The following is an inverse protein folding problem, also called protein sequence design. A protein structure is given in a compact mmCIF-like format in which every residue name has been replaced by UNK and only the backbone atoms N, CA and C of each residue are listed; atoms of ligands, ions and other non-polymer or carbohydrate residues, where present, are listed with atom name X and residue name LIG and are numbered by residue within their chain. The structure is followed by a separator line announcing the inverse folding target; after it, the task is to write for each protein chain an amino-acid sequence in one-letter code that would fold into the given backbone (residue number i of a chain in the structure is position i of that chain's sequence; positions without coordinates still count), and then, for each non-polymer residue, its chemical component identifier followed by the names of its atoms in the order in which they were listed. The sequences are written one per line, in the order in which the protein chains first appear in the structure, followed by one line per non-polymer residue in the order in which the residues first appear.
data_IF_797537020720
#
_entry.id   IF_797537020720
#
_cell.length_a   1.000
_cell.length_b   1.000
_cell.length_c   1.000
_cell.angle_alpha   90.00
_cell.angle_beta   90.00
_cell.angle_gamma   90.00
#
_symmetry.space_group_name_H-M   'P 1'
#
loop_
_entity.id
_entity.type
_entity.pdbx_description
1 polymer ?
#
# COMPACT_ATOMS: atom_id res chain seq x y z
N UNK A 1 -2.94 -0.63 -42.96
CA UNK A 1 -2.16 -1.53 -42.00
C UNK A 1 -2.05 -1.08 -40.77
N UNK A 2 -2.72 -1.13 -39.74
CA UNK A 2 -2.51 -0.90 -38.39
C UNK A 2 -1.02 -1.44 -37.45
N UNK A 3 -0.44 -0.74 -37.19
CA UNK A 3 0.91 -1.28 -36.12
C UNK A 3 0.43 -1.86 -34.96
N UNK A 4 1.32 -3.39 -35.34
CA UNK A 4 1.00 -4.03 -34.35
C UNK A 4 1.07 -3.41 -33.01
N UNK A 5 0.12 -3.92 -32.14
CA UNK A 5 -0.02 -3.13 -30.73
C UNK A 5 0.69 -3.36 -29.81
N UNK A 6 1.64 -2.38 -29.51
CA UNK A 6 2.68 -2.21 -28.47
C UNK A 6 2.76 -3.19 -27.37
N UNK A 7 3.54 -4.24 -27.34
CA UNK A 7 2.89 -4.82 -26.20
C UNK A 7 3.75 -3.72 -25.09
N UNK A 8 2.91 -3.43 -24.13
CA UNK A 8 3.39 -2.79 -23.21
C UNK A 8 3.93 -3.03 -21.98
N UNK A 9 5.17 -2.99 -21.75
CA UNK A 9 6.15 -3.37 -20.37
C UNK A 9 4.94 -3.84 -19.14
N UNK A 10 5.52 -5.17 -19.07
CA UNK A 10 4.70 -5.39 -17.84
C UNK A 10 5.19 -4.52 -16.60
N UNK A 11 6.17 -3.71 -16.14
CA UNK A 11 6.10 -2.39 -15.67
C UNK A 11 5.23 -1.51 -15.36
N UNK A 12 5.20 -1.16 -16.55
CA UNK A 12 4.08 0.02 -16.65
C UNK A 12 2.61 -0.26 -16.47
N UNK A 13 2.44 -1.80 -16.57
CA UNK A 13 0.70 -2.34 -16.31
C UNK A 13 0.64 -2.11 -15.02
N UNK A 14 1.64 -2.69 -14.14
CA UNK A 14 1.89 -2.57 -12.82
C UNK A 14 1.91 -1.45 -12.14
N UNK A 15 2.36 -0.28 -12.63
CA UNK A 15 2.51 0.92 -12.13
C UNK A 15 0.73 1.58 -12.08
N UNK A 16 0.61 1.10 -12.94
CA UNK A 16 -1.35 1.40 -13.33
C UNK A 16 -1.95 1.01 -12.44
N UNK A 17 -1.85 -0.06 -12.00
CA UNK A 17 -2.41 -0.98 -10.88
C UNK A 17 -1.94 -0.36 -9.07
N UNK A 18 -0.60 0.20 -9.28
CA UNK A 18 -0.45 0.88 -7.94
C UNK A 18 -0.86 2.02 -7.89
N UNK A 19 -0.94 2.65 -9.25
CA UNK A 19 -1.37 4.11 -8.84
C UNK A 19 -2.70 4.42 -8.69
N UNK A 20 -4.21 3.14 -9.21
CA UNK A 20 -5.30 3.13 -8.44
C UNK A 20 -5.37 2.29 -7.38
N UNK A 21 -4.51 1.93 -6.50
CA UNK A 21 -4.41 1.35 -5.64
C UNK A 21 -4.36 2.75 -4.66
N UNK A 22 -3.16 3.13 -4.59
CA UNK A 22 -2.68 4.42 -4.49
C UNK A 22 -3.85 5.65 -4.15
N UNK A 23 -4.56 5.95 -5.54
CA UNK A 23 -5.85 6.77 -5.47
C UNK A 23 -7.08 6.08 -4.35
N UNK A 24 -7.10 4.97 -4.60
CA UNK A 24 -8.38 4.35 -3.93
C UNK A 24 -8.12 4.80 -2.52
N UNK A 25 -6.82 4.22 -1.59
CA UNK A 25 -6.98 4.70 -0.65
C UNK A 25 -7.29 6.07 -0.21
N UNK A 26 -6.22 6.22 -0.29
CA UNK A 26 -6.09 8.57 -0.65
C UNK A 26 -7.42 9.17 -0.62
N UNK A 27 -8.26 8.83 -1.65
CA UNK A 27 -9.73 9.44 -1.85
C UNK A 27 -10.77 8.30 -0.61
N UNK A 28 -10.56 7.49 0.21
CA UNK A 28 -11.03 6.66 1.53
C UNK A 28 -10.91 7.47 2.89
N UNK A 29 -9.12 7.82 2.49
CA UNK A 29 -8.99 8.44 3.46
C UNK A 29 -9.59 10.05 3.53
N UNK A 30 -9.47 10.95 2.36
CA UNK A 30 -10.17 12.18 2.69
C UNK A 30 -11.64 11.95 2.38
N UNK A 31 -12.81 11.10 1.91
CA UNK A 31 -14.06 10.97 2.24
C UNK A 31 -14.09 11.03 3.85
N UNK A 32 -13.40 9.64 5.00
CA UNK A 32 -13.40 9.49 5.76
C UNK A 32 -13.30 10.73 6.74
N UNK A 33 -12.02 12.03 6.53
CA UNK A 33 -11.41 12.84 7.08
C UNK A 33 -12.81 14.12 6.70
N UNK A 34 -13.49 14.28 5.81
CA UNK A 34 -14.52 15.21 5.56
C UNK A 34 -15.77 14.94 6.20
N UNK A 35 -16.32 13.02 6.47
CA UNK A 35 -17.39 13.07 6.76
C UNK A 35 -17.05 13.61 8.58
N UNK A 36 -16.07 13.28 9.08
CA UNK A 36 -15.62 13.58 10.42
C UNK A 36 -16.47 15.41 10.61
N UNK A 37 -15.71 16.25 9.67
CA UNK A 37 -15.84 17.58 9.69
C UNK A 37 -16.70 17.99 9.67
N UNK A 38 -18.28 17.27 8.74
CA UNK A 38 -19.36 17.63 8.89
C UNK A 38 -20.07 17.16 10.50
N UNK A 39 -19.64 15.91 10.40
CA UNK A 39 -20.29 15.55 12.29
C UNK A 39 -19.79 16.88 13.36
N UNK A 40 -18.47 17.48 12.97
CA UNK A 40 -18.15 18.21 14.01
C UNK A 40 -19.39 19.58 13.52
N UNK A 41 -19.07 20.04 12.28
CA UNK A 41 -20.16 21.21 12.17
C UNK A 41 -21.56 20.78 12.40
N UNK A 42 -22.01 20.15 12.39
CA UNK A 42 -23.54 19.42 12.95
C UNK A 42 -23.22 19.66 14.33
N UNK A 43 -22.07 19.71 15.06
CA UNK A 43 -22.63 19.32 16.34
C UNK A 43 -22.81 20.52 17.34
N UNK A 44 -21.84 20.87 16.42
CA UNK A 44 -21.11 22.58 17.02
C UNK A 44 -22.50 23.69 16.69
N UNK A 45 -23.37 23.16 15.50
CA UNK A 45 -24.58 24.55 14.97
C UNK A 45 -25.48 23.80 16.20
N UNK A 46 -25.65 22.77 16.65
CA UNK A 46 -26.78 22.38 17.82
C UNK A 46 -25.77 22.89 19.52
N UNK A 47 -25.50 23.30 19.13
CA UNK A 47 -24.45 23.32 20.91
C UNK A 47 -24.97 24.70 21.43
N UNK A 48 -25.08 24.93 22.67
CA UNK A 48 -25.85 25.75 23.51
C UNK A 48 -25.47 27.11 23.55
N UNK A 49 -23.87 26.97 23.16
CA UNK A 49 -23.69 28.45 22.77
C UNK A 49 -24.21 29.33 21.74
N UNK A 50 -24.28 28.28 20.65
CA UNK A 50 -25.49 28.61 19.56
C UNK A 50 -26.76 29.33 19.99
N UNK A 51 -27.68 27.98 20.84
CA UNK A 51 -28.77 28.74 21.20
C UNK A 51 -28.75 29.30 22.50
N UNK A 52 -27.73 29.75 23.50
CA UNK A 52 -27.46 30.91 23.74
C UNK A 52 -28.08 32.01 23.17
N UNK A 53 -26.44 32.13 22.39
CA UNK A 53 -26.85 33.23 21.21
C UNK A 53 -28.33 34.24 21.04
N UNK A 54 -28.90 32.58 20.38
CA UNK A 54 -30.45 32.75 19.79
C UNK A 54 -30.76 33.29 21.01
N UNK A 55 -31.17 32.75 21.73
CA UNK A 55 -32.20 33.06 22.96
C UNK A 55 -31.36 34.55 23.97
N UNK A 56 -29.83 34.46 24.14
CA UNK A 56 -29.58 35.86 24.56
C UNK A 56 -30.46 37.35 23.95
N UNK A 57 -30.05 37.16 22.50
CA UNK A 57 -30.91 38.28 21.55
C UNK A 57 -32.82 38.52 21.88
N UNK A 58 -32.96 37.15 22.38
CA UNK A 58 -34.97 37.20 22.78
C UNK A 58 -34.86 37.73 24.12
N UNK A 59 -33.84 37.09 25.10
CA UNK A 59 -33.80 38.37 26.41
C UNK A 59 -33.85 40.25 26.32
N UNK A 60 -33.11 40.26 25.34
CA UNK A 60 -33.31 41.86 25.46
C UNK A 60 -34.40 42.62 24.93
N UNK A 61 -35.20 42.20 24.38
CA UNK A 61 -36.34 42.21 23.82
C UNK A 61 -37.69 41.91 24.81
N UNK A 62 -37.49 41.71 25.88
CA UNK A 62 -38.62 40.82 27.00
C UNK A 62 -38.64 41.57 28.37
N UNK A 63 -37.63 42.42 28.54
CA UNK A 63 -37.72 42.67 29.86
C UNK A 63 -38.55 44.29 30.23
N UNK A 64 -39.37 44.37 29.64
CA UNK A 64 -40.11 45.36 29.96
C UNK A 64 -41.58 45.52 30.67
N UNK A 65 -41.91 44.36 30.87
CA UNK A 65 -43.01 44.08 31.64
C UNK A 65 -42.74 42.89 32.90
N UNK A 66 -43.25 43.59 33.86
CA UNK A 66 -43.23 43.24 35.96
C UNK A 66 -44.12 42.63 36.38
N UNK A 67 -44.01 41.85 37.44
CA UNK A 67 -45.55 41.42 38.56
C UNK A 67 -46.15 40.20 37.78
N UNK A 68 -46.18 39.20 37.89
CA UNK A 68 -46.75 37.94 38.02
C UNK A 68 -46.23 36.38 38.38
N UNK A 69 -45.46 36.63 39.53
CA UNK A 69 -44.73 35.73 40.24
C UNK A 69 -45.55 34.33 41.26
N UNK A 70 -45.55 33.44 40.90
CA UNK A 70 -45.99 32.30 41.51
C UNK A 70 -46.26 31.24 40.41
N UNK A 71 -46.61 31.31 39.38
CA UNK A 71 -46.28 30.11 38.27
C UNK A 71 -45.32 30.26 37.54
N UNK A 72 -44.48 31.24 37.62
CA UNK A 72 -43.47 31.72 36.72
C UNK A 72 -41.99 31.26 37.44
N UNK A 73 -42.32 30.99 38.77
CA UNK A 73 -41.06 30.10 39.09
C UNK A 73 -41.38 28.44 38.85
N UNK A 74 -42.39 27.75 38.73
CA UNK A 74 -42.48 26.73 38.20
C UNK A 74 -42.24 26.39 37.05
N UNK A 75 -42.99 27.41 35.98
CA UNK A 75 -42.17 27.37 34.37
C UNK A 75 -40.74 27.88 34.16
N UNK A 76 -40.28 28.80 34.75
CA UNK A 76 -38.94 28.73 34.88
C UNK A 76 -37.92 28.17 36.05
N UNK A 77 -38.53 27.19 36.42
CA UNK A 77 -37.67 26.05 37.33
C UNK A 77 -37.65 25.13 36.07
N UNK A 78 -38.61 24.85 35.16
CA UNK A 78 -38.99 23.85 34.20
C UNK A 78 -37.77 23.76 32.95
N UNK A 79 -38.01 25.14 32.45
CA UNK A 79 -37.52 25.99 31.64
C UNK A 79 -35.89 25.93 31.76
N UNK A 80 -35.16 26.45 33.31
CA UNK A 80 -34.09 25.91 33.39
C UNK A 80 -33.63 24.73 33.52
N UNK A 81 -34.47 23.47 34.01
CA UNK A 81 -34.15 22.10 33.83
C UNK A 81 -34.07 22.00 32.36
N UNK A 82 -34.77 21.92 31.59
CA UNK A 82 -34.31 21.84 29.80
C UNK A 82 -33.40 22.26 29.28
N UNK A 83 -33.10 23.99 29.51
CA UNK A 83 -31.39 24.73 29.69
C UNK A 83 -30.19 23.53 30.14
N UNK A 84 -30.16 22.90 31.20
CA UNK A 84 -29.44 22.25 31.67
C UNK A 84 -29.04 21.05 31.02
N UNK A 85 -30.56 20.12 31.09
CA UNK A 85 -30.53 19.21 30.15
C UNK A 85 -30.10 19.18 28.36
N UNK A 86 -30.36 20.38 28.19
CA UNK A 86 -29.79 20.93 26.64
C UNK A 86 -27.91 20.86 26.79
N UNK A 87 -27.59 21.61 27.82
CA UNK A 87 -26.08 21.80 28.17
C UNK A 87 -25.58 20.76 28.63
N UNK A 88 -25.97 19.41 29.23
CA UNK A 88 -25.21 18.13 29.86
C UNK A 88 -25.36 17.79 28.50
N UNK A 89 -26.58 17.54 27.41
CA UNK A 89 -26.47 16.89 25.99
C UNK A 89 -25.25 17.36 25.31
N UNK A 90 -25.19 18.62 25.51
CA UNK A 90 -24.17 18.95 24.28
C UNK A 90 -22.87 19.00 24.94
N UNK A 91 -22.51 18.65 25.98
CA UNK A 91 -21.39 18.28 26.86
C UNK A 91 -20.99 17.19 26.78
N UNK A 92 -21.70 16.29 26.77
CA UNK A 92 -21.67 14.71 26.20
C UNK A 92 -21.09 14.70 25.02
N UNK A 93 -22.10 15.18 23.92
CA UNK A 93 -21.58 14.93 22.54
C UNK A 93 -20.41 15.79 22.12
N UNK A 94 -20.27 16.87 22.81
CA UNK A 94 -18.84 17.60 22.69
C UNK A 94 -17.45 16.25 22.87
N UNK A 95 -17.59 15.74 24.07
CA UNK A 95 -16.78 14.91 24.94
C UNK A 95 -16.99 13.94 23.70
N UNK A 96 -17.97 12.99 22.91
CA UNK A 96 -17.76 12.03 22.20
C UNK A 96 -17.02 12.49 20.80
N UNK A 97 -17.16 13.93 20.57
CA UNK A 97 -16.49 14.27 19.41
C UNK A 97 -15.30 14.33 19.47
N UNK A 98 -14.26 15.01 20.88
CA UNK A 98 -13.31 15.04 20.82
C UNK A 98 -12.20 13.84 20.94
N UNK A 99 -13.33 12.12 20.99
CA UNK A 99 -12.90 11.17 20.98
C UNK A 99 -13.06 10.60 19.64
N UNK A 100 -13.97 11.18 19.10
CA UNK A 100 -13.52 10.50 17.75
C UNK A 100 -12.30 11.29 17.07
N UNK A 101 -12.00 12.61 17.35
CA UNK A 101 -10.87 13.16 16.56
C UNK A 101 -10.01 12.19 17.74
N UNK A 102 -9.79 11.62 18.75
CA UNK A 102 -8.28 11.53 18.89
C UNK A 102 -7.90 10.20 18.11
N UNK A 103 -9.19 9.32 18.00
CA UNK A 103 -9.08 8.06 17.32
C UNK A 103 -9.10 8.19 15.16
N UNK A 104 -9.62 9.45 15.18
CA UNK A 104 -9.32 9.34 13.86
C UNK A 104 -7.45 10.29 13.80
N UNK A 105 -7.08 11.21 14.53
CA UNK A 105 -5.93 11.82 14.37
C UNK A 105 -4.77 10.06 14.42
N UNK A 106 -5.64 9.21 15.65
CA UNK A 106 -4.41 7.78 15.54
C UNK A 106 -4.33 7.02 14.14
N UNK A 107 -5.91 6.85 13.82
CA UNK A 107 -5.65 6.27 12.02
C UNK A 107 -5.28 7.10 11.34
N UNK A 108 -5.40 8.23 11.28
CA UNK A 108 -4.81 9.15 9.89
C UNK A 108 -3.21 8.97 10.14
N UNK A 109 -2.81 8.99 11.45
CA UNK A 109 -1.56 8.61 11.35
C UNK A 109 -0.78 7.17 11.10
N UNK A 110 -1.58 6.32 11.08
CA UNK A 110 -1.45 4.65 11.03
C UNK A 110 -1.63 4.58 9.20
N UNK A 111 -2.77 5.08 8.69
CA UNK A 111 -3.14 5.09 7.10
C UNK A 111 -1.86 5.99 6.13
N UNK A 112 -0.94 7.50 6.95
CA UNK A 112 -0.22 7.84 6.10
C UNK A 112 0.99 6.98 6.27
N UNK A 113 1.76 6.19 7.25
CA UNK A 113 2.38 5.26 7.54
C UNK A 113 2.34 3.70 6.70
N UNK A 114 1.24 3.55 6.35
CA UNK A 114 0.31 2.54 5.59
C UNK A 114 0.73 3.08 4.30
N UNK A 115 0.41 4.04 4.33
CA UNK A 115 0.30 4.88 2.82
C UNK A 115 2.30 5.06 2.12
N UNK A 116 2.53 5.15 2.87
CA UNK A 116 4.32 5.05 3.07
C UNK A 116 5.00 3.82 2.36
N UNK A 117 4.82 2.63 3.56
CA UNK A 117 5.09 1.43 3.49
C UNK A 117 4.93 1.14 2.47
N UNK A 118 3.30 1.20 1.84
CA UNK A 118 2.60 0.89 0.27
C UNK A 118 3.13 0.78 -0.52
N UNK A 119 3.87 2.40 -0.47
CA UNK A 119 4.48 3.18 -1.97
C UNK A 119 6.02 2.56 -1.54
N UNK A 120 6.55 2.40 -0.53
CA UNK A 120 7.90 1.20 -0.91
C UNK A 120 7.89 0.33 -1.24
N UNK A 121 7.27 -0.72 -0.56
CA UNK A 121 7.22 -1.96 -1.75
C UNK A 121 6.74 -2.17 -2.84
N UNK A 122 5.61 -1.09 -3.51
CA UNK A 122 5.75 -0.97 -4.87
C UNK A 122 6.68 -0.54 -5.58
N UNK A 123 7.44 0.35 -5.07
CA UNK A 123 8.76 1.15 -5.78
C UNK A 123 9.81 -0.50 -6.07
N UNK A 124 9.85 -1.11 -4.80
CA UNK A 124 10.67 -1.91 -4.80
C UNK A 124 10.59 -3.61 -5.51
N UNK A 125 8.95 -4.15 -5.93
CA UNK A 125 8.27 -4.67 -7.10
C UNK A 125 8.50 -3.84 -8.70
N UNK A 126 8.17 -2.95 -8.46
CA UNK A 126 8.43 -2.08 -10.01
C UNK A 126 10.24 -2.46 -10.59
N UNK A 127 10.73 -2.11 -9.69
CA UNK A 127 12.62 -1.90 -9.71
C UNK A 127 12.84 -3.55 -9.70
N UNK A 128 12.24 -4.29 -9.22
CA UNK A 128 12.79 -6.03 -9.67
C UNK A 128 12.16 -5.95 -11.00
N UNK A 129 11.08 -5.95 -11.24
CA UNK A 129 10.78 -6.24 -12.67
C UNK A 129 11.05 -5.01 -14.00
N UNK A 130 11.67 -3.81 -13.85
CA UNK A 130 12.63 -3.75 -14.42
C UNK A 130 14.08 -3.93 -14.58
N UNK A 131 14.29 -4.91 -13.57
CA UNK A 131 15.84 -5.75 -13.57
C UNK A 131 15.49 -6.94 -14.23
N UNK A 132 14.51 -7.58 -14.20
CA UNK A 132 14.14 -8.91 -14.84
C UNK A 132 14.02 -8.27 -16.68
N UNK A 133 13.62 -6.93 -17.16
CA UNK A 133 13.18 -6.68 -18.41
C UNK A 133 15.13 -6.27 -18.62
N UNK A 134 16.12 -6.28 -18.18
CA UNK A 134 17.14 -5.68 -18.43
C UNK A 134 18.18 -7.07 -18.51
N UNK A 135 17.75 -8.45 -17.26
CA UNK A 135 18.23 -9.24 -17.75
C UNK A 135 17.73 -10.37 -18.81
N UNK A 136 16.63 -10.23 -18.90
CA UNK A 136 15.52 -10.83 -20.34
C UNK A 136 16.17 -10.45 -21.66
N UNK A 137 16.49 -8.53 -21.78
CA UNK A 137 17.11 -8.12 -22.76
C UNK A 137 18.61 -8.93 -23.05
N UNK A 138 19.24 -8.65 -22.30
CA UNK A 138 20.86 -9.57 -22.20
C UNK A 138 20.43 -10.87 -22.86
N UNK A 139 19.59 -11.89 -22.35
CA UNK A 139 19.59 -13.22 -22.74
C UNK A 139 19.52 -13.15 -23.91
N UNK A 140 18.47 -12.52 -24.86
CA UNK A 140 18.17 -12.72 -25.94
C UNK A 140 18.94 -12.06 -26.71
N UNK A 141 19.85 -11.08 -26.67
CA UNK A 141 21.02 -10.31 -27.08
C UNK A 141 22.10 -11.61 -26.90
N UNK A 142 22.96 -12.44 -25.97
CA UNK A 142 23.49 -13.70 -25.80
C UNK A 142 23.07 -14.75 -26.88
N UNK A 143 21.82 -14.94 -26.28
CA UNK A 143 21.26 -16.24 -27.72
C UNK A 143 21.35 -15.94 -29.07
N UNK A 144 21.35 -14.51 -29.30
CA UNK A 144 21.79 -14.31 -30.74
C UNK A 144 22.87 -14.47 -31.73
N UNK A 145 24.02 -13.58 -30.17
CA UNK A 145 25.45 -14.18 -30.54
C UNK A 145 26.07 -15.82 -30.65
N UNK A 146 25.52 -16.01 -30.00
CA UNK A 146 25.88 -17.87 -29.69
C UNK A 146 24.94 -18.47 -31.23
N UNK A 147 24.03 -18.44 -31.39
CA UNK A 147 23.25 -18.63 -32.45
C UNK A 147 24.08 -18.61 -33.58
N UNK A 148 25.05 -17.40 -33.91
CA UNK A 148 25.70 -16.66 -35.33
C UNK A 148 27.03 -17.29 -35.12
N UNK A 149 27.67 -17.58 -33.93
CA UNK A 149 28.64 -18.47 -33.53
C UNK A 149 28.49 -20.17 -33.71
N UNK A 150 27.32 -20.30 -33.83
CA UNK A 150 26.77 -21.84 -33.99
C UNK A 150 26.73 -21.80 -35.90
N UNK A 151 26.68 -21.14 -36.57
CA UNK A 151 26.20 -20.98 -37.82
C UNK A 151 27.89 -21.11 -38.15
N UNK A 152 28.41 -19.92 -37.96
CA UNK A 152 29.71 -20.02 -38.34
C UNK A 152 30.92 -21.29 -37.87
N UNK A 153 30.53 -21.46 -37.02
CA UNK A 153 30.90 -22.96 -37.05
C UNK A 153 30.79 -24.13 -37.63
N UNK A 154 29.46 -24.31 -38.06
CA UNK A 154 28.81 -25.27 -38.56
C UNK A 154 29.05 -25.51 -40.26
N UNK A 155 28.95 -23.57 -40.66
CA UNK A 155 29.73 -23.33 -42.40
C UNK A 155 31.55 -23.72 -42.49
N UNK A 156 32.00 -23.50 -40.75
CA UNK A 156 33.66 -23.88 -41.01
C UNK A 156 33.61 -25.40 -41.28
N UNK A 157 33.30 -26.33 -40.30
CA UNK A 157 33.30 -27.78 -40.17
C UNK A 157 32.64 -28.36 -41.75
N UNK A 158 31.73 -27.83 -42.19
CA UNK A 158 31.10 -27.89 -43.58
C UNK A 158 32.36 -27.76 -44.61
N UNK A 159 33.10 -26.68 -44.79
CA UNK A 159 34.36 -26.55 -45.40
C UNK A 159 35.29 -27.52 -45.41
N UNK A 160 35.58 -27.76 -44.43
CA UNK A 160 36.55 -28.85 -43.48
C UNK A 160 36.17 -29.71 -43.99
N UNK A 161 34.86 -30.31 -44.26
CA UNK A 161 34.77 -31.50 -44.66
C UNK A 161 34.83 -31.93 -46.10
N UNK A 162 34.24 -30.74 -46.53
CA UNK A 162 34.37 -30.82 -48.40
C UNK A 162 36.10 -30.63 -48.91
N UNK A 163 36.76 -30.37 -48.10
CA UNK A 163 38.44 -29.85 -48.26
C UNK A 163 39.17 -30.96 -47.75
N UNK A 164 38.60 -32.15 -47.22
CA UNK A 164 39.61 -33.73 -46.50
C UNK A 164 40.32 -34.07 -48.30
N UNK A 165 40.08 -33.79 -49.10
CA UNK A 165 41.10 -34.11 -50.37
C UNK A 165 41.76 -33.23 -50.74
N UNK A 166 41.52 -31.93 -50.14
CA UNK A 166 42.89 -30.99 -51.07
C UNK A 166 44.04 -30.81 -50.45
N UNK A 167 44.67 -30.14 -51.26
CA UNK A 167 46.27 -29.93 -50.85
C UNK A 167 46.37 -30.11 -49.66
N UNK A 168 47.67 -30.73 -49.18
CA UNK A 168 47.82 -30.47 -48.05
C UNK A 168 48.27 -29.13 -46.98
N UNK A 169 48.49 -27.98 -47.70
CA UNK A 169 48.97 -26.68 -46.88
C UNK A 169 47.61 -26.19 -46.66
N UNK A 170 46.36 -26.41 -47.23
CA UNK A 170 45.05 -25.67 -47.49
C UNK A 170 44.05 -26.67 -46.16
N UNK A 171 44.44 -27.75 -46.10
CA UNK A 171 43.42 -28.85 -44.60
C UNK A 171 43.98 -28.04 -43.63
N UNK A 172 45.68 -27.90 -43.14
CA UNK A 172 46.22 -27.62 -41.87
C UNK A 172 45.10 -26.43 -41.50
N UNK A 173 45.51 -25.13 -42.45
CA UNK A 173 44.66 -23.99 -41.99
C UNK A 173 43.41 -23.90 -41.82
N UNK A 174 42.51 -24.62 -42.55
CA UNK A 174 40.83 -25.07 -42.20
C UNK A 174 41.00 -25.36 -41.28
N UNK A 175 41.53 -26.32 -40.41
CA UNK A 175 41.67 -27.34 -39.17
C UNK A 175 41.77 -26.41 -38.14
N UNK A 176 42.78 -25.45 -38.50
CA UNK A 176 43.56 -24.33 -37.51
C UNK A 176 42.07 -23.27 -37.40
N UNK A 177 41.75 -22.92 -38.16
CA UNK A 177 40.06 -21.77 -38.34
C UNK A 177 38.81 -22.98 -37.49
N UNK A 178 38.55 -24.22 -37.90
CA UNK A 178 37.60 -24.66 -37.19
C UNK A 178 37.70 -24.95 -35.55
N UNK A 179 39.47 -25.21 -35.24
CA UNK A 179 39.55 -25.15 -33.90
C UNK A 179 39.21 -23.94 -32.80
N UNK A 180 39.68 -22.58 -33.34
CA UNK A 180 39.44 -21.48 -33.00
C UNK A 180 37.79 -21.18 -33.15
N UNK A 181 37.03 -21.42 -34.17
CA UNK A 181 35.60 -21.06 -33.98
C UNK A 181 34.77 -22.14 -32.96
N UNK A 182 35.49 -23.03 -32.68
CA UNK A 182 34.77 -24.43 -31.80
C UNK A 182 34.94 -23.47 -30.86
N UNK A 183 36.08 -23.12 -30.54
CA UNK A 183 36.60 -22.70 -29.11
C UNK A 183 35.90 -21.46 -28.93
N UNK A 184 35.17 -20.54 -29.61
CA UNK A 184 34.69 -18.91 -29.64
C UNK A 184 32.92 -19.60 -29.56
N UNK A 185 32.62 -20.73 -30.16
CA UNK A 185 31.55 -21.21 -29.91
C UNK A 185 31.16 -22.03 -28.57
N UNK A 186 31.83 -22.72 -27.89
CA UNK A 186 32.29 -22.96 -26.10
C UNK A 186 32.09 -21.62 -25.59
N UNK A 187 32.75 -20.70 -25.55
CA UNK A 187 32.81 -19.46 -25.08
C UNK A 187 31.70 -18.69 -25.40
N UNK A 188 31.15 -18.70 -26.29
CA UNK A 188 29.61 -17.97 -26.39
C UNK A 188 28.25 -18.79 -25.51
N UNK A 189 28.69 -20.28 -25.83
CA UNK A 189 27.81 -21.03 -24.80
C UNK A 189 28.15 -20.88 -23.40
N UNK A 190 29.14 -21.19 -22.99
CA UNK A 190 29.33 -20.91 -21.79
C UNK A 190 28.60 -19.26 -20.87
N UNK A 191 28.88 -18.09 -21.60
CA UNK A 191 27.93 -17.15 -21.56
C UNK A 191 26.75 -17.16 -21.57
N UNK A 192 26.13 -17.74 -22.79
CA UNK A 192 24.31 -17.89 -22.62
C UNK A 192 23.96 -19.01 -21.64
N UNK A 193 24.31 -19.90 -21.11
CA UNK A 193 24.10 -20.21 -19.83
C UNK A 193 24.09 -20.02 -18.71
N UNK A 194 25.50 -18.79 -18.35
CA UNK A 194 25.38 -17.82 -17.07
C UNK A 194 24.10 -16.86 -17.50
N UNK A 195 23.91 -16.44 -18.32
CA UNK A 195 22.82 -14.83 -18.93
C UNK A 195 21.19 -15.63 -18.69
N UNK A 196 20.94 -17.05 -19.10
CA UNK A 196 20.07 -17.82 -18.58
C UNK A 196 19.55 -18.45 -17.48
N UNK A 197 20.57 -18.58 -16.72
CA UNK A 197 20.36 -18.87 -15.21
C UNK A 197 20.10 -17.80 -14.96
N UNK A 198 20.59 -16.66 -14.61
CA UNK A 198 20.61 -15.40 -14.25
C UNK A 198 19.23 -15.05 -14.23
N UNK A 199 18.68 -14.77 -15.87
CA UNK A 199 16.80 -14.96 -16.35
C UNK A 199 16.42 -15.66 -15.81
N UNK A 200 16.61 -16.74 -15.36
CA UNK A 200 15.44 -17.81 -14.54
C UNK A 200 15.58 -17.33 -13.41
N UNK A 201 16.49 -16.97 -12.68
CA UNK A 201 16.44 -16.94 -11.00
C UNK A 201 15.68 -15.52 -11.12
N UNK A 202 16.21 -14.62 -12.02
CA UNK A 202 15.36 -13.28 -11.78
C UNK A 202 13.69 -13.07 -11.65
N UNK A 203 13.25 -14.35 -12.78
CA UNK A 203 12.19 -13.91 -12.72
C UNK A 203 11.20 -15.15 -12.04
N UNK A 204 12.10 -16.00 -11.13
CA UNK A 204 11.29 -16.94 -10.12
C UNK A 204 11.56 -15.78 -8.74
N UNK A 205 12.35 -15.01 -8.14
CA UNK A 205 12.18 -13.66 -7.52
C UNK A 205 11.56 -12.88 -7.36
N UNK A 206 11.31 -12.33 -9.40
CA UNK A 206 10.65 -11.41 -9.15
C UNK A 206 8.44 -12.12 -9.48
N UNK A 207 8.82 -13.22 -9.59
CA UNK A 207 7.44 -13.85 -9.29
C UNK A 207 7.31 -14.68 -7.78
N UNK A 208 7.98 -14.60 -7.03
CA UNK A 208 8.17 -14.62 -5.99
C UNK A 208 7.81 -13.30 -4.59
N UNK A 209 8.14 -11.98 -5.08
CA UNK A 209 7.94 -11.06 -4.72
C UNK A 209 6.84 -10.66 -4.85
N UNK A 210 6.46 -10.35 -6.05
CA UNK A 210 5.02 -9.99 -6.61
C UNK A 210 3.84 -11.23 -5.78
N UNK A 211 4.03 -12.58 -5.62
CA UNK A 211 3.34 -13.24 -4.76
C UNK A 211 2.88 -12.81 -3.30
N UNK A 212 4.10 -12.43 -2.96
CA UNK A 212 4.47 -11.64 -1.67
C UNK A 212 3.75 -10.60 -1.46
N UNK A 213 3.91 -9.53 -2.07
CA UNK A 213 3.00 -8.48 -2.39
C UNK A 213 1.44 -8.32 -2.09
N UNK A 214 0.53 -9.51 -2.72
CA UNK A 214 -0.12 -9.32 -2.75
C UNK A 214 -0.86 -10.47 -1.12
N UNK A 215 0.19 -11.50 -1.12
CA UNK A 215 -0.50 -12.20 0.17
C UNK A 215 -0.64 -11.60 1.45
N UNK A 216 0.66 -11.24 1.52
CA UNK A 216 0.92 -10.37 2.93
C UNK A 216 1.95 -8.83 2.99
N UNK A 217 1.78 -8.19 2.05
CA UNK A 217 2.44 -6.90 2.36
C UNK A 217 1.44 -6.03 2.10
N UNK A 218 0.13 -6.61 1.49
CA UNK A 218 -0.72 -5.34 1.01
C UNK A 218 -1.88 -5.84 2.09
N UNK A 219 -2.10 -7.02 2.20
CA UNK A 219 -3.01 -7.30 3.10
C UNK A 219 -2.87 -6.62 4.57
N UNK A 220 -1.69 -7.17 4.75
CA UNK A 220 -1.00 -6.48 6.20
C UNK A 220 -0.67 -4.79 6.45
N UNK A 221 -0.72 -4.02 5.12
CA UNK A 221 -0.62 -2.52 5.38
C UNK A 221 -2.17 -2.27 5.27
N UNK A 222 -2.96 -2.86 5.11
CA UNK A 222 -4.19 -2.33 4.82
C UNK A 222 -4.71 -2.82 6.50
N UNK A 223 -4.70 -3.90 7.16
CA UNK A 223 -4.98 -4.49 8.56
C UNK A 223 -3.90 -3.33 9.35
N UNK A 224 -2.78 -2.90 9.24
CA UNK A 224 -1.96 -2.64 10.18
C UNK A 224 -3.23 -0.88 10.43
N UNK A 225 -2.91 -0.74 9.06
CA UNK A 225 -3.75 0.83 9.13
C UNK A 225 -5.12 1.12 9.39
N UNK A 226 -5.53 0.20 9.28
CA UNK A 226 -6.82 -0.31 10.21
C UNK A 226 -6.98 -0.13 11.81
N UNK A 227 -6.09 -0.37 12.39
CA UNK A 227 -6.38 -0.94 13.96
C UNK A 227 -5.15 0.27 14.50
N UNK A 228 -5.80 0.56 15.51
CA UNK A 228 -5.28 1.85 16.16
C UNK A 228 -4.95 0.81 17.31
N UNK A 229 -3.42 0.79 17.57
CA UNK A 229 -2.67 0.50 18.66
C UNK A 229 -2.78 0.47 19.88
N UNK A 230 -4.43 1.13 20.19
CA UNK A 230 -4.29 1.26 22.06
C UNK A 230 -6.15 0.08 21.66
N UNK A 231 -6.48 -0.26 21.00
CA UNK A 231 -7.79 -1.46 21.14
C UNK A 231 -7.84 -2.47 22.02
N UNK A 232 -6.74 -2.74 22.73
CA UNK A 232 -5.67 -3.69 23.77
C UNK A 232 -6.27 -2.84 25.29
N UNK A 233 -6.32 -1.48 25.43
CA UNK A 233 -6.62 -1.06 26.54
C UNK A 233 -7.85 -0.14 27.05
N UNK A 234 -8.73 -1.41 27.18
CA UNK A 234 -10.40 -0.54 27.79
C UNK A 234 -9.63 -0.34 29.52
N UNK A 235 -10.25 0.34 30.03
CA UNK A 235 -10.06 0.83 31.40
C UNK A 235 -11.07 -0.14 32.41
N UNK A 236 -10.19 -1.46 32.88
CA UNK A 236 -11.11 -2.08 33.64
C UNK A 236 -11.98 -0.92 34.65
N UNK A 237 -13.26 -1.45 34.48
CA UNK A 237 -14.74 -0.63 35.18
C UNK A 237 -14.26 -0.36 36.73
N UNK A 238 -13.99 0.23 37.24
CA UNK A 238 -13.49 0.34 39.18
C UNK A 238 -14.81 -0.24 39.74
N UNK A 239 -14.73 -1.25 40.03
CA UNK A 239 -15.65 -2.01 40.64
C UNK A 239 -15.61 -3.64 40.40
N UNK A 240 -14.87 -3.99 39.37
CA UNK A 240 -14.97 -5.50 39.79
C UNK A 240 -13.98 -5.87 41.15
N UNK A 241 -14.21 -6.49 42.07
CA UNK A 241 -13.04 -7.25 43.22
C UNK A 241 -11.94 -8.35 42.72
N UNK A 242 -11.02 -8.03 43.00
CA UNK A 242 -9.87 -9.02 42.24
C UNK A 242 -10.18 -10.37 42.52
N UNK A 243 -9.71 -11.55 41.93
CA UNK A 243 -10.15 -13.13 42.23
C UNK A 243 -9.78 -13.20 43.59
N UNK A 244 -10.24 -13.92 44.28
CA UNK A 244 -9.85 -14.58 45.70
C UNK A 244 -8.30 -15.43 45.09
N UNK A 245 -7.83 -15.26 45.96
CA UNK A 245 -6.50 -16.43 46.18
C UNK A 245 -6.95 -17.16 47.18
N UNK A 246 -7.54 -18.71 46.45
CA UNK A 246 -8.17 -20.11 46.99
C UNK A 246 -6.59 -20.34 47.64
N UNK A 247 -6.26 -20.22 49.12
CA UNK A 247 -5.09 -21.23 49.51
C UNK A 247 -5.33 -22.51 49.38
N UNK A 248 -4.13 -22.99 49.32
CA UNK A 248 -4.08 -24.35 49.36
C UNK A 248 -3.56 -24.88 50.53
N UNK A 249 -4.78 -25.09 51.73
CA UNK A 249 -4.78 -25.88 52.79
C UNK A 249 -5.30 -26.06 53.10
N UNK A 250 -6.41 -27.26 53.55
CA UNK A 250 -6.55 -27.99 54.41
C UNK A 250 -7.29 -29.22 54.15
N UNK A 251 -6.26 -30.75 54.36
CA UNK A 251 -7.22 -31.57 54.77
C UNK A 251 -7.93 -32.74 53.79
#
# INVERSE_FOLDING_TARGET
MQPPPRKVKESQQMKVVFSEQLSKLQTKQHQDTELLEEIRYYTLFVSPDCMKSSCGILWTEGDEQGDQYRNAESVFSVWRSVVDATAQTAASRLFAAEEYRRLIGQVSRSLRNGLEQLQRVQAEVVDALRELHRVKKCYYDFSHIANVAREKTADAQTRARKSEHGIFHFKTGLQKITTKLTARLKECEDRLAEVRNEYLLTLAAVSAHRQHYYTNDLPFIMLSSLIPPTAGAYPREAGEPPPQSANPDLT
#
